data_IF_649428486364
#
_entry.id   IF_649428486364
#
_cell.length_a   1.000
_cell.length_b   1.000
_cell.length_c   1.000
_cell.angle_alpha   90.00
_cell.angle_beta   90.00
_cell.angle_gamma   90.00
#
_symmetry.space_group_name_H-M   'P 1'
#
loop_
_entity.id
_entity.type
_entity.pdbx_description
1 polymer ?
#
# COMPACT_ATOMS: atom_id res chain seq x y z
N UNK A 1 -14.93 9.36 -18.32
CA UNK A 1 -14.14 8.77 -17.67
C UNK A 1 -12.75 9.82 -17.02
N UNK A 2 -13.10 8.70 -15.71
CA UNK A 2 -11.55 9.71 -15.08
C UNK A 2 -10.04 8.88 -15.13
N UNK A 3 -9.68 9.94 -15.20
CA UNK A 3 -8.45 9.91 -15.64
C UNK A 3 -7.04 9.60 -14.58
N UNK A 4 -6.53 8.57 -14.66
CA UNK A 4 -5.31 8.36 -13.81
C UNK A 4 -4.43 8.37 -14.63
N UNK A 5 -3.39 8.21 -13.78
CA UNK A 5 -1.88 8.35 -13.80
C UNK A 5 -1.42 7.49 -12.80
N UNK A 6 -0.71 6.06 -12.96
CA UNK A 6 -0.41 5.29 -11.67
C UNK A 6 1.78 5.69 -11.90
N UNK A 7 1.81 5.90 -10.76
CA UNK A 7 3.22 6.37 -10.07
C UNK A 7 3.68 4.95 -9.65
N UNK A 8 5.00 4.60 -9.99
CA UNK A 8 5.33 3.05 -9.67
C UNK A 8 4.96 1.75 -10.25
N UNK A 9 5.57 1.24 -10.83
CA UNK A 9 4.69 -0.24 -11.46
C UNK A 9 5.97 -1.53 -11.35
N UNK A 10 6.22 -1.23 -9.94
CA UNK A 10 6.00 -2.90 -8.79
C UNK A 10 4.95 -3.32 -8.78
N UNK A 11 4.86 -4.72 -8.33
CA UNK A 11 3.64 -5.50 -7.33
C UNK A 11 2.09 -4.77 -7.38
N UNK A 12 2.18 -3.16 -6.75
CA UNK A 12 1.09 -3.28 -6.57
C UNK A 12 0.79 -2.09 -7.39
N UNK A 13 1.67 -1.38 -8.49
CA UNK A 13 1.55 -0.61 -9.64
C UNK A 13 1.02 -1.45 -10.56
N UNK A 14 1.23 -2.59 -10.76
CA UNK A 14 0.81 -2.69 -11.81
C UNK A 14 -0.50 -3.52 -11.40
N UNK A 15 -0.81 -4.05 -10.29
CA UNK A 15 -2.21 -4.46 -9.52
C UNK A 15 -3.35 -3.20 -9.82
N UNK A 16 -3.40 -2.09 -9.51
CA UNK A 16 -3.79 -1.21 -9.71
C UNK A 16 -4.03 -0.35 -11.58
N UNK A 17 -2.80 -0.71 -12.09
CA UNK A 17 -3.05 -0.52 -13.71
C UNK A 17 -4.28 -1.60 -14.00
N UNK A 18 -4.14 -2.77 -13.57
CA UNK A 18 -4.94 -4.10 -14.57
C UNK A 18 -6.75 -3.49 -13.94
N UNK A 19 -6.39 -3.71 -12.10
CA UNK A 19 -7.78 -2.95 -11.98
C UNK A 19 -8.35 -1.30 -12.96
N UNK A 20 -7.64 -0.63 -12.78
CA UNK A 20 -7.73 0.69 -14.04
C UNK A 20 -8.31 0.10 -15.46
N UNK A 21 -7.26 -0.53 -15.92
CA UNK A 21 -7.82 -0.94 -17.44
C UNK A 21 -9.30 -2.08 -17.41
N UNK A 22 -9.59 -2.47 -16.60
CA UNK A 22 -11.03 -3.34 -15.95
C UNK A 22 -12.21 -2.81 -15.97
N UNK A 23 -12.14 -1.76 -15.61
CA UNK A 23 -13.24 -0.51 -14.81
C UNK A 23 -13.39 0.36 -16.22
N UNK A 24 -15.23 -0.01 -16.82
CA UNK A 24 -14.98 1.08 -17.93
C UNK A 24 -15.37 3.05 -17.45
N UNK A 25 -15.23 3.11 -16.42
CA UNK A 25 -15.70 4.22 -15.87
C UNK A 25 -14.08 5.17 -16.17
N UNK A 26 -12.83 3.85 -15.78
CA UNK A 26 -11.10 4.39 -15.30
C UNK A 26 -10.60 4.94 -16.60
N UNK A 27 -10.06 5.44 -16.95
CA UNK A 27 -9.03 6.12 -18.39
C UNK A 27 -7.59 5.81 -17.60
N UNK A 28 -6.49 4.88 -17.99
CA UNK A 28 -5.23 5.17 -17.36
C UNK A 28 -4.49 6.11 -18.42
N UNK A 29 -4.23 7.13 -18.40
CA UNK A 29 -3.72 7.81 -19.21
C UNK A 29 -1.84 8.18 -19.08
N UNK A 30 -1.38 7.71 -17.93
CA UNK A 30 0.26 7.43 -18.13
C UNK A 30 0.31 6.18 -16.78
N UNK A 31 1.68 5.94 -17.02
CA UNK A 31 2.78 4.89 -15.96
C UNK A 31 3.64 6.08 -15.76
N UNK A 32 3.93 6.33 -14.60
CA UNK A 32 5.74 6.66 -14.46
C UNK A 32 6.50 5.72 -13.30
N UNK A 33 7.59 5.43 -13.77
CA UNK A 33 8.28 4.69 -13.14
C UNK A 33 9.81 5.00 -13.82
N UNK A 34 10.69 5.44 -12.94
CA UNK A 34 12.21 5.80 -12.97
C UNK A 34 12.85 5.04 -13.73
N UNK A 35 12.12 3.65 -13.27
CA UNK A 35 13.19 2.27 -14.41
C UNK A 35 12.27 1.86 -15.65
N UNK A 36 11.77 2.10 -16.58
CA UNK A 36 10.61 1.58 -17.78
C UNK A 36 10.98 0.23 -18.08
N UNK A 37 12.34 -0.16 -17.82
CA UNK A 37 12.72 -1.89 -17.72
C UNK A 37 11.68 -2.60 -16.87
N UNK A 38 11.81 -1.93 -15.79
CA UNK A 38 10.34 -2.33 -14.62
C UNK A 38 9.40 -2.71 -15.19
N UNK A 39 8.61 -1.77 -16.03
CA UNK A 39 7.20 -1.90 -16.69
C UNK A 39 7.43 -3.37 -17.58
N UNK A 40 8.66 -3.84 -18.66
CA UNK A 40 8.51 -4.93 -19.66
C UNK A 40 8.53 -6.03 -18.64
N UNK A 41 9.33 -5.92 -17.28
CA UNK A 41 9.83 -7.22 -16.36
C UNK A 41 8.83 -7.34 -15.70
N UNK A 42 8.22 -6.73 -15.28
CA UNK A 42 6.86 -6.70 -14.79
C UNK A 42 5.25 -7.37 -15.08
N UNK A 43 5.74 -7.26 -16.81
CA UNK A 43 4.17 -7.51 -17.44
C UNK A 43 4.52 -9.06 -17.64
N UNK A 44 5.97 -9.46 -17.98
CA UNK A 44 6.61 -11.11 -18.48
C UNK A 44 6.46 -11.58 -17.26
N UNK A 45 6.60 -11.39 -15.55
CA UNK A 45 6.91 -12.01 -14.99
C UNK A 45 5.97 -12.07 -13.60
N UNK A 46 5.59 -12.92 -13.31
CA UNK A 46 4.68 -12.55 -11.74
C UNK A 46 5.34 -12.48 -10.70
N UNK A 47 4.58 -10.95 -10.42
CA UNK A 47 5.30 -10.25 -9.36
C UNK A 47 4.66 -10.07 -8.29
N UNK A 48 4.68 -10.25 -6.89
CA UNK A 48 4.37 -10.54 -5.56
C UNK A 48 3.56 -12.02 -5.06
N UNK A 49 2.66 -11.35 -4.11
CA UNK A 49 2.52 -13.13 -3.37
C UNK A 49 1.05 -13.88 -4.13
N UNK A 50 0.46 -12.98 -5.25
CA UNK A 50 -1.14 -13.36 -5.47
C UNK A 50 -0.87 -12.92 -7.40
N UNK A 51 -2.16 -13.56 -8.03
CA UNK A 51 -1.81 -13.54 -9.27
C UNK A 51 -2.59 -12.56 -9.43
N UNK A 52 -2.13 -11.22 -10.01
CA UNK A 52 -2.70 -10.18 -10.73
C UNK A 52 -3.67 -9.58 -11.87
N UNK A 53 -3.10 -11.05 -12.98
CA UNK A 53 -3.20 -11.16 -14.18
C UNK A 53 -2.22 -10.46 -14.93
N UNK A 54 -2.13 -11.00 -16.32
CA UNK A 54 -1.12 -10.59 -17.20
C UNK A 54 -1.82 -9.49 -18.02
N UNK A 55 -1.04 -8.18 -18.41
CA UNK A 55 -1.19 -7.01 -19.38
C UNK A 55 -1.03 -7.93 -20.44
N UNK A 56 -0.71 -7.73 -21.81
CA UNK A 56 -0.60 -7.88 -23.22
C UNK A 56 0.04 -6.53 -23.61
N UNK A 57 1.04 -6.80 -24.34
CA UNK A 57 2.11 -5.84 -24.82
C UNK A 57 1.42 -5.07 -25.69
N UNK A 58 0.61 -5.56 -26.18
CA UNK A 58 -0.56 -4.22 -27.19
C UNK A 58 -1.13 -3.29 -26.45
N UNK A 59 -1.78 -3.75 -24.88
CA UNK A 59 -2.23 -2.61 -23.77
C UNK A 59 -1.74 -1.57 -23.99
N UNK A 60 0.00 -2.02 -23.11
CA UNK A 60 0.87 -1.69 -22.69
C UNK A 60 1.34 -0.50 -23.99
N UNK A 61 1.71 -0.92 -25.12
CA UNK A 61 2.13 0.10 -26.04
C UNK A 61 1.44 1.27 -26.53
N UNK A 62 0.17 1.21 -25.96
CA UNK A 62 -0.52 2.47 -25.98
C UNK A 62 -1.07 3.31 -24.97
N UNK A 63 0.32 2.64 -24.16
CA UNK A 63 -0.11 3.49 -22.32
C UNK A 63 1.39 4.91 -22.50
N UNK A 64 1.28 5.92 -22.05
CA UNK A 64 2.24 6.89 -22.32
C UNK A 64 3.46 6.59 -20.96
N UNK A 65 4.02 6.39 -21.16
CA UNK A 65 5.17 6.25 -20.26
C UNK A 65 6.12 7.51 -19.96
N UNK A 66 6.07 7.79 -18.28
CA UNK A 66 7.49 8.81 -18.20
C UNK A 66 8.51 8.17 -17.24
N UNK A 67 9.37 9.13 -16.92
CA UNK A 67 10.57 8.39 -15.87
C UNK A 67 10.80 9.36 -14.82
N UNK A 68 9.42 10.41 -14.65
CA UNK A 68 9.41 11.54 -13.93
C UNK A 68 8.07 12.22 -13.85
N UNK A 69 7.43 12.15 -12.45
CA UNK A 69 6.34 12.36 -12.53
C UNK A 69 6.10 13.87 -12.99
N UNK A 70 7.41 14.81 -12.68
CA UNK A 70 6.98 16.19 -13.45
C UNK A 70 6.53 16.24 -14.83
N UNK A 71 7.22 15.75 -15.56
CA UNK A 71 6.92 15.94 -17.16
C UNK A 71 5.70 15.40 -17.02
N UNK A 72 5.43 13.90 -16.83
CA UNK A 72 4.02 13.32 -16.94
C UNK A 72 2.70 14.46 -15.97
N UNK A 73 3.14 15.13 -15.07
CA UNK A 73 2.03 16.70 -14.50
C UNK A 73 2.11 17.41 -15.64
N UNK A 74 3.11 17.91 -16.30
CA UNK A 74 2.98 19.21 -16.98
C UNK A 74 2.55 18.54 -18.67
N UNK A 75 2.19 17.74 -18.73
CA UNK A 75 2.17 16.96 -20.16
C UNK A 75 0.58 16.32 -20.45
N UNK A 76 -0.14 15.40 -19.23
CA UNK A 76 -1.22 14.87 -19.05
C UNK A 76 -2.08 15.61 -17.90
N UNK A 77 -3.59 15.66 -18.43
CA UNK A 77 -4.23 15.46 -17.48
C UNK A 77 -4.80 14.82 -16.77
N UNK A 78 -4.74 14.68 -15.60
CA UNK A 78 -5.24 12.95 -14.69
C UNK A 78 -6.14 14.09 -13.75
N UNK A 79 -6.91 13.28 -13.30
CA UNK A 79 -7.89 12.96 -12.26
C UNK A 79 -7.25 13.30 -11.10
N UNK A 80 -6.51 11.53 -11.22
CA UNK A 80 -5.97 11.11 -9.84
C UNK A 80 -4.74 10.49 -10.08
N UNK A 81 -3.53 10.67 -9.06
CA UNK A 81 -2.44 10.04 -9.25
C UNK A 81 -2.32 8.69 -7.78
N UNK A 82 -2.52 7.74 -8.46
CA UNK A 82 -1.99 6.61 -8.09
C UNK A 82 -0.82 6.31 -7.85
N UNK A 83 -0.26 6.55 -6.04
CA UNK A 83 1.31 6.83 -5.98
C UNK A 83 1.20 5.47 -5.06
N UNK A 84 2.40 4.44 -6.11
CA UNK A 84 2.79 2.97 -5.51
C UNK A 84 3.92 2.64 -5.21
N UNK A 85 4.90 3.57 -4.76
CA UNK A 85 6.25 3.38 -5.07
C UNK A 85 6.92 2.77 -3.34
N UNK A 86 8.02 3.19 -3.14
CA UNK A 86 8.47 3.03 -1.80
C UNK A 86 7.86 3.97 -0.80
N UNK A 87 7.90 3.80 0.65
CA UNK A 87 7.29 4.92 1.40
C UNK A 87 7.76 6.23 1.67
N UNK A 88 9.23 5.72 1.55
CA UNK A 88 10.46 6.87 1.88
C UNK A 88 10.18 7.99 0.29
N UNK A 89 9.54 7.59 -0.65
CA UNK A 89 8.66 8.55 -1.57
C UNK A 89 7.26 9.19 -1.20
N UNK A 90 6.84 8.52 -1.03
CA UNK A 90 5.12 9.23 -0.80
C UNK A 90 5.24 10.84 -0.56
N UNK A 91 5.96 11.06 0.64
CA UNK A 91 5.41 12.44 0.61
C UNK A 91 5.92 13.57 -0.33
N UNK A 92 6.96 13.42 -1.41
CA UNK A 92 7.12 14.30 -2.23
C UNK A 92 6.29 13.83 -2.97
N UNK A 93 6.30 13.13 -3.37
CA UNK A 93 5.20 12.48 -4.49
C UNK A 93 4.19 13.01 -4.43
N UNK A 94 3.27 12.45 -3.06
CA UNK A 94 2.35 13.47 -3.38
C UNK A 94 1.84 14.87 -2.93
N UNK A 95 2.71 15.44 -2.54
CA UNK A 95 2.74 16.78 -2.54
C UNK A 95 2.82 17.36 -3.84
N UNK A 96 3.75 16.45 -4.90
CA UNK A 96 3.70 17.22 -6.36
C UNK A 96 3.06 16.93 -6.81
N UNK A 97 2.10 15.80 -6.60
CA UNK A 97 0.63 15.80 -7.54
C UNK A 97 -0.88 16.10 -6.88
N UNK A 98 -0.63 16.82 -5.32
CA UNK A 98 -1.70 17.66 -5.07
C UNK A 98 -1.70 19.05 -5.74
N UNK A 99 -0.02 19.81 -5.51
CA UNK A 99 0.32 20.84 -5.96
C UNK A 99 -0.38 20.96 -7.30
N UNK A 100 -0.22 20.16 -8.05
CA UNK A 100 -0.50 20.19 -10.06
C UNK A 100 -2.11 19.96 -9.98
N UNK A 101 -2.84 19.84 -9.02
CA UNK A 101 -4.60 19.72 -8.46
C UNK A 101 -5.01 18.17 -8.92
N UNK A 102 -4.13 17.24 -8.84
CA UNK A 102 -4.85 15.94 -9.02
C UNK A 102 -5.53 15.33 -7.42
N UNK A 103 -6.44 14.68 -7.28
CA UNK A 103 -6.39 14.07 -6.48
C UNK A 103 -5.35 12.84 -5.93
N UNK A 104 -5.08 12.45 -4.97
CA UNK A 104 -4.07 11.23 -4.80
C UNK A 104 -5.20 9.93 -3.93
N UNK A 105 -4.39 8.58 -4.15
CA UNK A 105 -5.03 7.47 -4.21
C UNK A 105 -3.33 6.91 -3.33
N UNK A 106 -2.91 7.17 -2.33
CA UNK A 106 -1.45 6.73 -2.03
C UNK A 106 -1.71 5.07 -1.39
N UNK A 107 -0.73 4.21 -2.06
CA UNK A 107 -0.66 2.88 -1.24
C UNK A 107 0.53 3.41 0.35
N UNK A 108 -0.44 2.49 1.35
CA UNK A 108 0.08 2.40 2.11
C UNK A 108 1.56 2.26 2.13
N UNK A 109 1.99 2.54 3.32
CA UNK A 109 2.08 3.57 4.40
C UNK A 109 1.73 5.11 4.03
N UNK A 110 1.19 5.88 4.65
CA UNK A 110 0.76 6.87 4.66
C UNK A 110 1.98 7.68 4.65
N UNK A 111 2.98 7.90 5.80
CA UNK A 111 4.34 8.61 5.34
C UNK A 111 5.04 7.89 6.41
N UNK A 112 6.33 8.13 6.62
CA UNK A 112 7.09 7.93 7.86
C UNK A 112 7.67 9.10 8.90
N UNK A 113 7.30 10.26 8.81
CA UNK A 113 7.17 11.27 9.33
C UNK A 113 5.81 11.82 9.57
N UNK A 114 5.21 12.14 11.02
CA UNK A 114 4.12 12.26 11.19
C UNK A 114 3.88 14.18 10.75
N UNK A 115 4.85 14.78 11.10
CA UNK A 115 4.31 16.32 10.54
C UNK A 115 4.59 16.39 8.94
N UNK A 116 5.40 15.29 7.96
CA UNK A 116 4.89 15.33 6.32
C UNK A 116 3.39 15.14 6.52
N UNK A 117 3.02 13.69 7.09
CA UNK A 117 1.98 13.27 6.97
C UNK A 117 0.50 14.48 6.84
N UNK A 118 0.53 15.48 8.76
CA UNK A 118 0.21 16.40 8.28
C UNK A 118 -0.26 17.09 7.17
N UNK A 119 1.28 17.73 6.78
CA UNK A 119 1.01 18.93 5.92
C UNK A 119 0.51 18.01 4.79
N UNK A 120 0.80 16.95 4.23
CA UNK A 120 -0.15 16.71 3.14
C UNK A 120 -1.62 16.94 3.33
N UNK A 121 -2.24 16.53 4.40
CA UNK A 121 -3.56 16.57 4.72
C UNK A 121 -3.77 18.21 4.92
N UNK A 122 -3.27 18.53 5.25
CA UNK A 122 -3.66 19.89 5.51
C UNK A 122 -3.51 20.67 3.50
N UNK A 123 -2.55 20.28 2.72
CA UNK A 123 -2.41 20.24 2.00
C UNK A 123 -3.90 19.85 0.93
N UNK A 124 -4.24 18.87 1.10
CA UNK A 124 -4.99 18.22 0.12
C UNK A 124 -6.39 19.25 0.27
N UNK A 125 -6.60 19.35 1.76
CA UNK A 125 -7.61 20.16 2.54
C UNK A 125 -8.18 21.20 2.00
N UNK A 126 -6.64 22.55 1.65
CA UNK A 126 -6.49 23.42 1.20
C UNK A 126 -7.12 23.67 -0.57
N UNK A 127 -5.97 22.78 -1.01
CA UNK A 127 -6.92 22.60 -2.20
C UNK A 127 -8.14 21.71 -3.12
N UNK A 128 -8.97 21.26 -1.94
CA UNK A 128 -10.38 20.83 -2.03
C UNK A 128 -10.43 19.64 -2.40
N UNK A 129 -8.59 18.77 -2.48
CA UNK A 129 -8.42 17.39 -2.95
C UNK A 129 -8.75 16.67 -2.50
N UNK A 130 -8.99 15.23 -2.81
CA UNK A 130 -9.09 14.01 -2.29
C UNK A 130 -7.40 13.19 -1.85
N UNK A 131 -7.33 13.11 -1.05
CA UNK A 131 -6.35 12.12 -0.08
C UNK A 131 -6.55 11.58 0.20
N UNK A 132 -6.39 9.92 -0.73
CA UNK A 132 -7.07 8.45 -0.08
C UNK A 132 -5.70 7.55 0.26
N UNK A 133 -5.72 7.04 1.59
CA UNK A 133 -4.50 5.85 1.85
C UNK A 133 -4.85 4.43 1.57
N UNK A 134 -4.36 3.57 0.50
CA UNK A 134 -4.56 2.16 0.82
C UNK A 134 -4.79 1.41 1.62
N UNK A 135 -5.68 1.43 2.56
CA UNK A 135 -5.87 0.28 3.71
C UNK A 135 -7.22 -0.52 2.79
N UNK A 136 -6.41 -1.90 2.50
CA UNK A 136 -7.15 -2.70 1.85
C UNK A 136 -8.39 -3.77 2.66
N UNK A 137 -6.93 -3.66 3.99
CA UNK A 137 -8.04 -4.39 4.80
C UNK A 137 -9.55 -3.93 5.51
N UNK A 138 -9.63 -3.29 5.17
CA UNK A 138 -11.43 -2.51 5.20
C UNK A 138 -12.57 -2.76 4.09
N UNK A 139 -11.75 -2.98 3.04
CA UNK A 139 -12.70 -3.47 2.47
C UNK A 139 -12.83 -4.95 1.52
N UNK A 140 -11.99 -5.80 2.94
CA UNK A 140 -12.34 -7.07 2.51
C UNK A 140 -13.60 -7.61 3.70
N UNK A 141 -14.27 -8.54 2.76
CA UNK A 141 -15.65 -8.52 3.17
C UNK A 141 -15.91 -9.31 4.81
N UNK A 142 -14.80 -10.18 5.40
CA UNK A 142 -14.90 -10.80 6.05
C UNK A 142 -14.48 -9.70 7.97
N UNK A 143 -13.82 -8.49 7.37
CA UNK A 143 -13.18 -7.47 8.07
C UNK A 143 -14.89 -6.56 8.22
N UNK A 144 -14.86 -6.17 7.09
CA UNK A 144 -16.26 -5.79 7.12
C UNK A 144 -17.46 -5.93 7.56
N UNK A 145 -17.63 -7.29 7.74
CA UNK A 145 -18.64 -8.16 8.24
C UNK A 145 -18.25 -8.10 9.78
N UNK A 146 -17.26 -8.29 10.45
CA UNK A 146 -16.56 -8.08 11.70
C UNK A 146 -17.08 -6.56 12.28
N UNK A 147 -16.97 -6.12 11.39
CA UNK A 147 -17.34 -4.19 12.02
C UNK A 147 -18.69 -4.40 11.92
N UNK A 148 -19.46 -4.91 11.36
CA UNK A 148 -21.15 -4.87 10.81
C UNK A 148 -21.61 -4.99 11.90
N UNK A 149 -21.01 -6.18 12.83
CA UNK A 149 -21.31 -6.80 13.89
C UNK A 149 -21.22 -6.00 15.32
N UNK A 150 -19.83 -5.06 15.52
CA UNK A 150 -19.67 -4.73 16.31
C UNK A 150 -20.33 -3.43 16.12
N UNK A 151 -20.38 -2.84 15.20
CA UNK A 151 -21.64 -1.41 14.88
C UNK A 151 -22.71 -1.51 15.25
N UNK A 152 -23.61 -3.16 15.10
CA UNK A 152 -24.92 -3.34 15.63
C UNK A 152 -25.12 -3.12 17.05
N UNK A 153 -23.95 -3.80 17.56
CA UNK A 153 -24.00 -4.46 18.73
C UNK A 153 -24.74 -5.94 19.05
N UNK A 154 -25.34 -6.34 18.14
CA UNK A 154 -25.77 -7.85 17.55
C UNK A 154 -25.58 -8.78 18.76
N UNK A 155 -24.10 -8.69 18.68
CA UNK A 155 -23.30 -9.80 20.13
C UNK A 155 -22.79 -8.99 21.44
N UNK A 156 -23.28 -7.66 21.39
CA UNK A 156 -23.24 -6.61 22.98
C UNK A 156 -22.02 -6.26 22.68
N UNK A 157 -21.54 -5.73 23.48
CA UNK A 157 -19.87 -4.80 23.76
C UNK A 157 -18.77 -5.54 23.36
N UNK A 158 -18.10 -5.62 22.44
CA UNK A 158 -16.67 -6.08 22.30
C UNK A 158 -16.22 -5.80 23.44
N UNK A 159 -15.18 -6.64 24.22
CA UNK A 159 -14.51 -7.09 25.81
C UNK A 159 -13.12 -7.33 25.56
N UNK A 160 -12.95 -8.01 23.98
CA UNK A 160 -11.54 -8.65 23.90
C UNK A 160 -11.17 -8.74 22.86
N UNK A 161 -9.93 -8.33 21.87
CA UNK A 161 -9.71 -8.27 20.52
C UNK A 161 -8.26 -8.81 20.68
N UNK A 162 -7.96 -10.02 19.75
CA UNK A 162 -6.13 -10.32 19.47
C UNK A 162 -6.51 -10.50 18.22
N UNK A 163 -5.19 -10.39 17.83
CA UNK A 163 -4.61 -9.87 16.56
C UNK A 163 -3.57 -10.60 16.34
N UNK A 164 -2.99 -11.64 14.99
CA UNK A 164 -2.22 -12.58 15.14
C UNK A 164 -1.76 -12.56 13.80
N UNK A 165 -0.61 -11.96 13.34
CA UNK A 165 0.01 -12.24 11.94
C UNK A 165 1.28 -12.96 11.77
N UNK A 166 1.00 -14.12 11.01
CA UNK A 166 2.11 -15.50 10.95
C UNK A 166 2.43 -14.76 9.73
N UNK A 167 4.00 -14.45 9.37
CA UNK A 167 4.35 -14.02 8.12
C UNK A 167 5.84 -14.92 7.89
N UNK A 168 6.13 -15.40 6.62
CA UNK A 168 7.13 -15.80 6.48
C UNK A 168 8.20 -14.45 6.17
N UNK A 169 9.50 -14.22 5.86
CA UNK A 169 10.31 -12.66 5.28
C UNK A 169 9.72 -12.45 4.64
N UNK A 170 9.48 -11.72 3.84
CA UNK A 170 9.01 -10.92 2.73
C UNK A 170 9.86 -11.49 1.68
N UNK A 171 9.79 -12.25 0.47
CA UNK A 171 10.55 -12.00 -0.91
C UNK A 171 10.55 -10.85 -1.51
N UNK A 172 10.04 -9.44 -1.40
CA UNK A 172 9.76 -8.39 -2.04
C UNK A 172 10.64 -7.37 -1.41
N UNK A 173 10.43 -5.94 -1.96
CA UNK A 173 11.25 -4.77 -1.12
C UNK A 173 12.58 -4.82 -0.14
N UNK A 174 13.41 -5.79 -1.29
CA UNK A 174 14.95 -6.35 -0.80
C UNK A 174 14.86 -6.29 0.76
N UNK A 175 14.24 -7.28 1.50
CA UNK A 175 13.65 -7.80 2.87
C UNK A 175 15.23 -8.66 2.99
N UNK A 176 15.25 -9.19 2.11
CA UNK A 176 16.65 -10.32 2.21
C UNK A 176 17.83 -10.28 2.75
N UNK A 177 18.12 -8.47 2.12
CA UNK A 177 19.40 -8.05 2.42
C UNK A 177 19.39 -6.62 3.02
N UNK A 178 18.12 -6.76 3.80
CA UNK A 178 18.01 -5.25 4.89
C UNK A 178 17.50 -5.78 5.93
N UNK A 179 17.47 -6.47 6.38
CA UNK A 179 16.62 -7.36 7.87
C UNK A 179 17.13 -6.02 9.35
N UNK A 180 17.59 -5.23 9.07
CA UNK A 180 18.04 -4.09 9.84
C UNK A 180 17.64 -2.54 9.69
N UNK A 181 17.82 -2.41 8.13
CA UNK A 181 17.10 -1.27 7.21
C UNK A 181 15.48 -0.59 7.18
N UNK A 182 15.63 0.18 8.29
CA UNK A 182 13.93 0.43 8.60
C UNK A 182 13.89 1.77 7.71
N UNK A 183 14.67 2.41 6.87
CA UNK A 183 14.81 3.72 6.20
C UNK A 183 14.08 3.42 5.47
N UNK A 184 13.43 2.77 4.30
CA UNK A 184 12.60 2.85 3.00
C UNK A 184 11.32 2.27 3.37
N UNK A 185 10.63 1.56 4.47
CA UNK A 185 9.59 1.12 4.49
C UNK A 185 9.09 1.03 5.72
N UNK A 186 10.02 1.56 7.03
CA UNK A 186 9.72 1.62 8.36
C UNK A 186 9.68 0.23 8.93
N UNK A 187 10.39 -1.12 8.52
CA UNK A 187 10.47 -2.33 8.46
C UNK A 187 8.84 -2.99 9.03
N UNK A 188 9.33 -4.24 9.40
CA UNK A 188 8.20 -5.27 9.23
C UNK A 188 6.73 -4.76 9.86
N UNK A 189 7.14 -4.11 11.08
CA UNK A 189 6.16 -3.32 12.67
C UNK A 189 5.12 -2.80 11.14
N UNK A 190 5.82 -1.50 10.56
CA UNK A 190 5.15 -0.52 9.86
C UNK A 190 4.47 -1.09 8.29
N UNK A 191 5.21 -1.94 7.62
CA UNK A 191 4.76 -3.00 5.90
C UNK A 191 3.68 -3.49 6.45
N UNK A 192 3.62 -4.64 7.58
CA UNK A 192 3.12 -5.69 8.01
C UNK A 192 1.92 -5.19 8.98
N UNK A 193 2.14 -4.73 10.06
CA UNK A 193 0.99 -4.76 11.25
C UNK A 193 0.35 -3.89 11.04
N UNK A 194 1.03 -2.71 10.01
CA UNK A 194 0.08 -1.15 9.71
C UNK A 194 -1.51 -1.54 9.54
N UNK A 195 -1.75 -2.73 8.74
CA UNK A 195 -3.23 -3.02 8.74
C UNK A 195 -3.82 -3.83 9.81
N UNK A 196 -3.20 -4.23 10.83
CA UNK A 196 -3.78 -4.47 11.70
C UNK A 196 -4.03 -3.81 12.43
N UNK A 197 -3.21 -2.44 12.99
CA UNK A 197 -3.50 -1.27 13.59
C UNK A 197 -4.59 -0.64 12.53
N UNK A 198 -4.69 -0.06 11.49
CA UNK A 198 -5.37 0.49 10.88
C UNK A 198 -7.14 0.00 10.80
N UNK A 199 -6.85 -1.68 10.98
CA UNK A 199 -8.66 -2.27 11.77
C UNK A 199 -9.07 -2.16 12.68
N UNK A 200 -8.00 -2.20 13.42
CA UNK A 200 -8.57 -2.20 15.51
C UNK A 200 -9.02 -0.36 15.23
N UNK A 201 -8.15 0.57 14.74
CA UNK A 201 -8.12 1.96 14.77
C UNK A 201 -9.51 2.13 14.20
N UNK A 202 -9.77 1.45 13.02
CA UNK A 202 -11.56 1.40 12.25
C UNK A 202 -12.49 0.91 13.28
N UNK A 203 -12.58 -0.12 13.80
CA UNK A 203 -13.45 -0.65 14.57
C UNK A 203 -13.63 -0.11 15.58
N UNK A 204 -12.51 0.28 16.78
CA UNK A 204 -12.96 1.01 17.84
C UNK A 204 -12.37 2.29 18.33
N UNK A 205 -12.09 2.94 16.81
CA UNK A 205 -11.58 4.48 17.20
C UNK A 205 -10.22 4.48 18.22
N UNK A 206 -9.63 5.70 17.81
CA UNK A 206 -8.34 5.57 19.29
C UNK A 206 -8.30 5.21 20.02
N UNK A 207 -7.21 4.56 20.53
CA UNK A 207 -7.02 4.15 21.83
C UNK A 207 -6.43 4.94 23.00
N UNK A 208 -6.80 4.75 24.09
CA UNK A 208 -6.13 5.36 25.28
C UNK A 208 -4.99 5.02 25.80
N UNK A 209 -4.41 3.91 25.81
CA UNK A 209 -3.38 3.83 25.85
C UNK A 209 -2.63 2.68 24.82
N UNK A 210 -0.98 2.80 24.12
CA UNK A 210 -0.61 1.81 23.82
C UNK A 210 0.74 1.62 24.54
N UNK A 211 0.71 0.00 24.74
CA UNK A 211 1.68 -0.65 25.36
C UNK A 211 2.87 -1.25 24.43
N UNK A 212 4.13 -1.43 24.32
CA UNK A 212 4.79 -1.80 23.26
C UNK A 212 5.66 -2.90 24.04
N UNK A 213 5.33 -3.89 24.08
CA UNK A 213 6.66 -5.17 24.53
C UNK A 213 7.82 -5.48 23.64
N UNK A 214 8.94 -4.92 23.36
CA UNK A 214 9.77 -5.83 22.04
C UNK A 214 10.08 -7.03 22.34
N UNK A 215 9.93 -7.79 21.47
CA UNK A 215 9.91 -8.94 21.12
C UNK A 215 11.61 -8.83 21.02
N UNK A 216 12.33 -9.82 21.61
CA UNK A 216 13.92 -10.23 20.96
C UNK A 216 14.42 -9.99 19.58
N UNK A 217 15.48 -9.43 19.30
CA UNK A 217 16.23 -9.48 18.14
C UNK A 217 16.27 -10.85 18.44
N UNK A 218 15.68 -11.62 17.35
CA UNK A 218 16.01 -13.00 17.00
C UNK A 218 17.31 -12.64 16.05
N UNK A 219 18.79 -12.88 16.85
CA UNK A 219 19.94 -13.15 16.15
C UNK A 219 19.74 -14.25 14.77
N UNK A 220 19.84 -13.77 13.54
CA UNK A 220 20.05 -15.11 12.74
C UNK A 220 20.67 -16.37 13.14
N UNK A 221 20.11 -16.99 13.96
CA UNK A 221 20.46 -18.32 14.30
C UNK A 221 20.93 -19.15 12.98
N UNK A 222 22.25 -19.91 12.99
CA UNK A 222 22.49 -20.03 11.97
C UNK A 222 20.93 -22.16 11.63
N UNK A 223 21.01 -22.10 12.74
CA UNK A 223 20.12 -23.03 12.72
C UNK A 223 18.64 -23.61 12.85
N UNK A 224 18.00 -24.26 11.85
CA UNK A 224 16.24 -24.13 12.22
C UNK A 224 15.91 -24.67 13.44
N UNK A 225 14.69 -23.69 13.92
CA UNK A 225 14.37 -24.37 15.13
C UNK A 225 13.56 -25.44 14.71
N UNK A 226 13.86 -26.53 15.01
CA UNK A 226 13.23 -27.70 14.90
C UNK A 226 11.64 -27.39 16.20
N UNK A 227 10.71 -27.28 15.83
CA UNK A 227 8.83 -27.94 16.27
C UNK A 227 9.49 -29.20 15.96
N UNK A 228 8.82 -29.66 17.67
CA UNK A 228 8.71 -31.54 16.94
C UNK A 228 7.15 -31.46 16.72
N UNK A 229 7.07 -32.67 16.06
CA UNK A 229 6.02 -32.82 15.30
C UNK A 229 4.50 -32.32 16.29
N UNK A 230 3.43 -31.95 15.97
CA UNK A 230 2.60 -32.53 16.69
C UNK A 230 1.95 -33.42 16.62
N UNK A 231 1.85 -34.15 18.09
CA UNK A 231 1.20 -35.81 17.76
C UNK A 231 -0.22 -35.47 17.62
N UNK A 232 -0.91 -35.94 16.40
CA UNK A 232 -1.90 -36.42 15.85
C UNK A 232 -2.74 -36.84 17.52
N UNK A 233 -3.83 -35.99 18.05
CA UNK A 233 -5.04 -36.71 18.80
C UNK A 233 -5.09 -37.90 18.17
#
# INVERSE_FOLDING_TARGET
MIKIAVVGFCFMGLTHTINILKNTELELVAIVDKNPENIRKNLNEQVGNFSTGKLSEKVVSKIKIYTDLKDCLEAETQDICVIAVHTNLHYELTKMALNAGSNVFLEKLFCLDIAEGKELIELAAQKQLLLMVGHVVRFMPAYQKLKSWVDSGEFGKLKFLSLTRFSGVPAWGQWKGKLQDFGSSGGALFDLVIHDIDFVHWLLGSPESIDSIPILKLQPTTKPLWFPPVMPC
#
